data_IF_003331855088
#
_entry.id   IF_003331855088
#
_cell.length_a   1.000
_cell.length_b   1.000
_cell.length_c   1.000
_cell.angle_alpha   90.00
_cell.angle_beta   90.00
_cell.angle_gamma   90.00
#
_symmetry.space_group_name_H-M   'P 1'
#
loop_
_entity.id
_entity.type
_entity.pdbx_description
1 polymer ?
#
# COMPACT_ATOMS: atom_id res chain seq x y z
N UNK A 1 17.82 -14.77 0.04
CA UNK A 1 18.46 -14.42 1.61
C UNK A 1 16.95 -13.16 1.78
N UNK A 2 16.49 -14.39 3.05
CA UNK A 2 15.40 -12.95 3.51
C UNK A 2 15.89 -12.76 5.11
N UNK A 3 15.61 -11.25 5.24
CA UNK A 3 16.03 -10.56 6.66
C UNK A 3 14.71 -10.03 7.10
N UNK A 4 14.08 -9.76 6.02
CA UNK A 4 13.02 -8.77 6.87
C UNK A 4 11.97 -9.01 7.95
N UNK A 5 11.39 -8.19 8.43
CA UNK A 5 10.51 -7.79 9.41
C UNK A 5 11.86 -8.28 10.68
N UNK A 6 12.93 -7.60 10.83
CA UNK A 6 13.89 -7.39 12.03
C UNK A 6 13.96 -6.10 12.77
N UNK A 7 14.90 -5.83 13.45
CA UNK A 7 15.54 -4.37 13.87
C UNK A 7 16.96 -3.43 13.37
N UNK A 8 17.13 -4.23 11.70
CA UNK A 8 18.66 -4.19 11.58
C UNK A 8 18.74 -2.61 11.29
N UNK A 9 20.52 -1.91 11.50
CA UNK A 9 20.29 -0.39 11.67
C UNK A 9 21.53 -0.31 11.10
N UNK A 10 21.67 0.53 10.23
CA UNK A 10 23.29 1.65 9.77
C UNK A 10 22.77 1.51 8.29
N UNK A 11 24.02 1.18 7.76
CA UNK A 11 24.46 1.27 6.53
C UNK A 11 23.96 -0.27 5.87
N UNK A 12 23.82 -0.62 4.58
CA UNK A 12 23.82 -1.79 3.75
C UNK A 12 25.11 -2.22 3.38
N UNK A 13 25.84 -3.07 4.07
CA UNK A 13 27.37 -3.06 3.68
C UNK A 13 27.56 -3.49 2.33
N UNK A 14 28.63 -3.17 2.44
CA UNK A 14 28.72 -3.36 0.96
C UNK A 14 29.49 -4.97 0.67
N UNK A 15 29.78 -5.55 1.78
CA UNK A 15 29.53 -6.91 1.47
C UNK A 15 28.65 -7.61 1.12
N UNK A 16 27.65 -7.11 1.24
CA UNK A 16 26.81 -7.85 0.57
C UNK A 16 26.76 -8.11 -1.36
N UNK A 17 27.16 -7.16 -1.75
CA UNK A 17 27.35 -6.68 -3.07
C UNK A 17 27.84 -7.78 -3.53
N UNK A 18 29.07 -8.31 -2.92
CA UNK A 18 29.53 -9.23 -3.48
C UNK A 18 29.36 -10.92 -3.56
N UNK A 19 27.87 -10.99 -3.16
CA UNK A 19 27.36 -12.23 -3.00
C UNK A 19 27.09 -12.67 -4.54
N UNK A 20 27.59 -12.88 -5.55
CA UNK A 20 27.62 -12.84 -6.94
C UNK A 20 26.21 -13.83 -7.36
N UNK A 21 26.33 -14.84 -6.40
CA UNK A 21 25.18 -16.11 -6.42
C UNK A 21 23.62 -15.86 -5.62
N UNK A 22 23.42 -14.66 -5.28
CA UNK A 22 22.22 -14.64 -4.62
C UNK A 22 20.97 -14.14 -6.01
N UNK A 23 19.87 -14.90 -5.47
CA UNK A 23 18.90 -14.63 -6.61
C UNK A 23 17.21 -13.82 -5.42
N UNK A 24 17.23 -14.17 -4.71
CA UNK A 24 17.30 -13.15 -3.40
C UNK A 24 17.28 -11.71 -2.39
N UNK A 25 17.32 -11.08 -2.24
CA UNK A 25 17.76 -10.19 -1.37
C UNK A 25 16.11 -9.56 -0.73
N UNK A 26 16.09 -9.71 0.71
CA UNK A 26 14.53 -9.46 1.26
C UNK A 26 15.34 -8.31 2.41
N UNK A 27 15.17 -7.20 3.00
CA UNK A 27 16.04 -6.42 3.74
C UNK A 27 14.35 -5.44 4.15
N UNK A 28 13.34 -5.73 3.80
CA UNK A 28 12.46 -5.08 3.72
C UNK A 28 11.48 -5.04 5.55
N UNK A 29 10.83 -3.60 6.08
CA UNK A 29 10.75 -3.68 7.68
C UNK A 29 11.92 -3.83 8.61
N UNK A 30 12.76 -3.15 8.17
CA UNK A 30 14.09 -2.69 9.53
C UNK A 30 14.29 -0.89 9.28
N UNK A 31 15.39 -0.89 9.89
CA UNK A 31 15.60 0.45 10.26
C UNK A 31 16.96 0.83 9.41
N UNK A 32 17.17 0.51 8.21
CA UNK A 32 18.42 0.48 7.62
C UNK A 32 18.54 2.22 6.97
N UNK A 33 19.56 2.67 6.99
CA UNK A 33 19.78 4.17 6.99
C UNK A 33 20.95 4.34 5.87
N UNK A 34 21.85 5.20 5.82
CA UNK A 34 22.27 5.21 4.04
C UNK A 34 22.25 5.60 3.10
N UNK A 35 22.92 5.43 2.18
CA UNK A 35 22.85 5.40 0.47
C UNK A 35 22.57 3.76 0.40
N UNK A 36 21.95 3.37 -0.79
CA UNK A 36 21.89 1.97 -1.62
C UNK A 36 23.02 1.76 -2.11
N UNK A 37 23.92 0.72 -1.99
CA UNK A 37 25.55 0.58 -2.17
C UNK A 37 25.45 1.21 -3.72
N UNK A 38 26.23 1.29 -4.12
CA UNK A 38 26.72 2.30 -5.93
C UNK A 38 26.93 0.43 -6.67
N UNK A 39 27.90 -0.94 -5.76
CA UNK A 39 27.94 -1.84 -6.50
C UNK A 39 26.91 -2.76 -6.43
N UNK A 40 25.59 -2.45 -6.07
CA UNK A 40 24.04 -3.24 -6.15
C UNK A 40 24.47 -3.93 -7.77
N UNK A 41 24.73 -3.09 -8.89
CA UNK A 41 24.84 -3.62 -10.06
C UNK A 41 25.46 -5.02 -10.01
N UNK A 42 26.07 -5.66 -9.27
CA UNK A 42 27.25 -6.50 -9.43
C UNK A 42 26.68 -8.02 -9.46
N UNK A 43 25.23 -7.67 -8.59
CA UNK A 43 24.76 -9.03 -8.79
C UNK A 43 23.58 -9.27 -9.65
N UNK A 44 24.33 -10.04 -10.43
CA UNK A 44 23.84 -10.27 -11.77
C UNK A 44 22.96 -11.27 -11.77
N UNK A 45 22.88 -12.11 -10.62
CA UNK A 45 21.96 -13.39 -10.45
C UNK A 45 20.62 -13.29 -9.93
N UNK A 46 20.69 -11.33 -9.35
CA UNK A 46 19.62 -11.20 -8.64
C UNK A 46 18.33 -10.99 -9.14
N UNK A 47 17.08 -11.85 -8.50
CA UNK A 47 15.91 -11.57 -9.23
C UNK A 47 14.75 -11.11 -8.65
N UNK A 48 15.37 -10.95 -6.91
CA UNK A 48 14.46 -10.26 -6.06
C UNK A 48 15.18 -9.31 -5.53
N UNK A 49 14.46 -7.96 -5.23
CA UNK A 49 15.03 -6.95 -4.12
C UNK A 49 14.23 -6.39 -3.60
N UNK A 50 14.15 -6.69 -2.24
CA UNK A 50 12.94 -5.86 -1.42
C UNK A 50 13.76 -4.86 -0.31
N UNK A 51 13.80 -3.72 -0.62
CA UNK A 51 14.32 -2.55 0.52
C UNK A 51 13.49 -1.72 1.20
N UNK A 52 11.91 -2.19 0.83
CA UNK A 52 10.87 -1.22 1.51
C UNK A 52 11.06 -1.02 2.91
N UNK A 53 10.14 0.13 3.50
CA UNK A 53 9.91 0.10 4.63
C UNK A 53 11.23 0.65 5.15
N UNK A 54 12.33 0.92 5.17
CA UNK A 54 13.48 1.53 5.63
C UNK A 54 13.42 2.78 5.76
N UNK A 55 14.58 3.67 6.31
CA UNK A 55 14.95 4.54 6.17
C UNK A 55 15.98 4.81 5.48
N UNK A 56 16.32 4.60 4.51
CA UNK A 56 17.04 4.69 3.05
C UNK A 56 17.06 5.71 2.63
N UNK A 57 17.92 6.57 2.02
CA UNK A 57 18.74 7.92 1.54
C UNK A 57 19.09 7.98 -0.01
N UNK A 58 19.19 9.03 -0.22
CA UNK A 58 20.22 9.19 -1.17
C UNK A 58 19.69 9.04 -2.78
N UNK A 59 20.25 8.35 -3.59
CA UNK A 59 20.24 8.55 -5.01
C UNK A 59 20.25 7.00 -5.60
N UNK A 60 18.84 6.20 -6.35
CA UNK A 60 18.94 5.06 -6.79
C UNK A 60 19.79 5.40 -7.22
N UNK A 61 21.25 4.08 -7.09
CA UNK A 61 22.40 3.90 -7.84
C UNK A 61 22.06 3.44 -9.35
N UNK A 62 22.87 4.10 -10.57
CA UNK A 62 22.32 3.96 -12.04
C UNK A 62 22.89 2.25 -12.14
N UNK A 63 24.05 1.99 -11.39
CA UNK A 63 23.84 0.35 -11.29
C UNK A 63 22.84 -0.87 -10.97
N UNK A 64 22.08 0.04 -10.48
CA UNK A 64 21.03 -0.87 -10.60
C UNK A 64 20.05 -1.27 -12.11
N UNK A 65 20.31 0.03 -12.77
CA UNK A 65 19.98 -1.05 -14.25
C UNK A 65 20.91 -1.91 -15.06
N UNK A 66 22.24 -2.47 -14.53
CA UNK A 66 23.07 -3.53 -14.83
C UNK A 66 22.26 -4.67 -14.34
N UNK A 67 21.71 -4.67 -13.55
CA UNK A 67 20.45 -6.20 -13.49
C UNK A 67 19.48 -6.48 -14.10
N UNK A 68 20.13 -7.40 -15.04
CA UNK A 68 19.57 -8.59 -16.09
C UNK A 68 18.54 -8.96 -15.82
N UNK A 69 18.58 -9.76 -14.28
CA UNK A 69 17.78 -10.87 -14.22
C UNK A 69 16.86 -10.05 -12.96
N UNK A 70 16.78 -9.01 -12.69
CA UNK A 70 15.56 -8.09 -11.82
C UNK A 70 14.58 -8.67 -12.12
N UNK A 71 13.47 -9.17 -11.45
CA UNK A 71 11.91 -9.74 -11.86
C UNK A 71 11.13 -9.29 -11.08
N UNK A 72 11.49 -8.49 -9.66
CA UNK A 72 10.90 -7.80 -8.58
C UNK A 72 11.70 -6.96 -7.83
N UNK A 73 10.67 -5.89 -7.76
CA UNK A 73 11.80 -4.80 -7.30
C UNK A 73 10.83 -3.93 -6.30
N UNK A 74 11.01 -3.77 -4.81
CA UNK A 74 10.61 -2.85 -4.32
C UNK A 74 10.93 -1.91 -3.57
N UNK A 75 11.57 -0.34 -3.42
CA UNK A 75 11.50 0.76 -3.08
C UNK A 75 10.79 1.51 -1.93
N UNK A 76 9.53 1.24 -1.93
CA UNK A 76 8.44 2.10 -1.70
C UNK A 76 8.79 2.22 0.09
N UNK A 77 8.24 3.14 0.42
CA UNK A 77 8.61 3.61 1.94
C UNK A 77 9.88 3.72 2.41
N UNK A 78 10.62 4.68 1.82
CA UNK A 78 12.12 5.38 2.24
C UNK A 78 12.05 6.79 2.43
N UNK A 79 12.97 7.38 2.35
CA UNK A 79 13.48 9.02 2.01
C UNK A 79 14.79 8.98 0.79
N UNK A 80 14.00 7.91 -0.17
CA UNK A 80 15.15 8.26 -1.38
C UNK A 80 14.70 9.46 -2.19
N UNK A 81 16.08 9.62 -2.94
CA UNK A 81 15.92 11.10 -3.93
C UNK A 81 16.25 11.08 -5.42
N UNK A 82 16.07 12.25 -5.82
CA UNK A 82 16.60 12.20 -6.93
C UNK A 82 15.74 11.74 -8.55
N UNK A 83 16.65 11.62 -9.66
CA UNK A 83 15.80 10.57 -11.11
C UNK A 83 16.02 9.35 -10.66
N UNK A 84 14.34 8.64 -10.73
CA UNK A 84 14.59 6.86 -11.32
C UNK A 84 15.48 6.67 -12.51
N UNK A 85 16.55 6.16 -12.78
CA UNK A 85 17.27 5.34 -13.37
C UNK A 85 16.36 4.68 -14.38
N UNK A 86 15.99 5.56 -15.64
CA UNK A 86 15.68 4.23 -16.55
C UNK A 86 16.77 3.32 -17.79
N UNK A 87 16.83 2.58 -17.33
CA UNK A 87 17.46 1.31 -18.22
C UNK A 87 17.25 -0.15 -18.08
N UNK A 88 17.37 -1.21 -19.01
CA UNK A 88 17.57 -2.17 -19.24
C UNK A 88 15.96 -3.09 -18.20
N UNK A 89 16.30 -3.32 -17.10
CA UNK A 89 14.65 -4.23 -16.49
C UNK A 89 13.96 -3.24 -15.76
N UNK A 90 14.74 -1.97 -15.13
CA UNK A 90 14.05 -1.12 -14.50
C UNK A 90 12.92 -0.55 -15.08
N UNK A 91 12.82 -0.55 -16.61
CA UNK A 91 11.62 0.10 -17.96
C UNK A 91 10.70 -1.17 -17.98
N UNK A 92 10.67 -2.43 -17.38
CA UNK A 92 9.66 -3.62 -17.12
C UNK A 92 9.32 -3.35 -16.15
N UNK A 93 9.68 -2.51 -15.05
CA UNK A 93 9.28 -2.62 -13.68
C UNK A 93 8.50 -1.25 -13.16
N UNK A 94 7.47 -0.76 -14.04
CA UNK A 94 7.18 0.52 -14.23
C UNK A 94 5.67 0.58 -13.37
N UNK A 95 5.28 -0.27 -12.71
CA UNK A 95 4.74 -0.12 -11.40
C UNK A 95 5.09 0.95 -10.77
N UNK A 96 4.17 2.11 -10.51
CA UNK A 96 4.23 3.29 -9.42
C UNK A 96 4.59 2.63 -7.81
N UNK A 97 3.98 1.75 -7.65
CA UNK A 97 3.80 1.20 -5.84
C UNK A 97 5.39 1.11 -5.94
N UNK A 98 6.32 0.45 -6.76
CA UNK A 98 7.65 0.37 -6.06
C UNK A 98 8.38 1.59 -5.54
N UNK A 99 8.08 2.53 -5.95
CA UNK A 99 8.60 3.57 -5.91
C UNK A 99 8.08 4.53 -4.55
N UNK A 100 6.75 4.08 -4.21
CA UNK A 100 5.64 5.05 -3.47
C UNK A 100 6.37 5.41 -2.29
N UNK A 101 5.65 6.37 -1.58
CA UNK A 101 6.39 7.25 -0.04
C UNK A 101 7.81 7.47 -0.31
N UNK A 102 8.53 7.90 -0.99
CA UNK A 102 9.52 8.43 -1.60
C UNK A 102 9.22 10.02 -1.76
N UNK A 103 9.36 10.93 -0.68
CA UNK A 103 9.25 12.37 -1.62
C UNK A 103 9.76 12.80 -2.10
N UNK A 104 10.95 12.82 -2.19
CA UNK A 104 12.36 13.75 -3.06
C UNK A 104 12.75 12.43 -4.53
N UNK A 105 11.68 11.56 -4.98
CA UNK A 105 12.08 10.86 -5.93
C UNK A 105 11.35 11.95 -7.13
N UNK A 106 11.97 11.61 -8.15
CA UNK A 106 11.10 11.83 -9.44
C UNK A 106 11.65 11.42 -10.63
N UNK A 107 10.61 11.87 -11.77
CA UNK A 107 10.94 10.76 -13.25
C UNK A 107 9.59 9.64 -13.24
N UNK A 108 9.52 9.13 -14.78
CA UNK A 108 8.82 8.47 -14.84
C UNK A 108 9.90 6.74 -13.94
N UNK A 109 8.60 6.21 -13.88
CA UNK A 109 7.16 6.10 -13.34
C UNK A 109 6.56 6.29 -12.34
N UNK A 110 7.16 7.71 -12.17
CA UNK A 110 6.56 8.16 -10.99
C UNK A 110 5.91 9.85 -11.51
N UNK A 111 4.61 9.93 -11.15
CA UNK A 111 4.14 11.45 -11.38
C UNK A 111 4.85 12.98 -11.15
N UNK A 112 5.75 12.47 -10.16
CA UNK A 112 6.31 13.83 -9.79
C UNK A 112 7.70 14.14 -11.22
N UNK A 113 7.66 15.81 -10.95
CA UNK A 113 8.59 15.87 -11.87
C UNK A 113 9.81 16.37 -11.44
N UNK A 114 10.69 16.15 -12.19
CA UNK A 114 12.73 16.54 -12.09
C UNK A 114 12.67 18.22 -12.03
N UNK A 115 13.83 18.67 -10.79
CA UNK A 115 13.80 20.12 -11.17
C UNK A 115 15.01 20.11 -12.50
N UNK A 116 14.41 20.75 -13.64
CA UNK A 116 15.23 21.29 -14.23
C UNK A 116 14.65 20.73 -16.04
N UNK A 117 13.14 20.14 -16.00
CA UNK A 117 12.77 19.10 -17.20
C UNK A 117 11.98 20.68 -17.85
N UNK A 118 12.16 21.64 -17.18
CA UNK A 118 11.02 22.76 -17.74
C UNK A 118 11.64 23.58 -18.98
N UNK A 119 12.59 23.17 -19.36
CA UNK A 119 13.50 24.06 -20.19
C UNK A 119 13.77 23.18 -21.71
N UNK A 120 12.81 22.40 -22.09
CA UNK A 120 12.83 22.51 -23.51
C UNK A 120 11.27 22.61 -24.34
N UNK A 121 10.78 23.73 -24.94
CA UNK A 121 10.21 23.76 -25.89
C UNK A 121 10.49 23.79 -27.54
N UNK A 122 10.33 22.34 -28.13
CA UNK A 122 11.16 22.88 -29.29
C UNK A 122 9.03 22.57 -29.76
N UNK A 123 8.98 23.76 -30.24
CA UNK A 123 7.98 24.61 -31.17
C UNK A 123 8.13 23.53 -32.21
N UNK A 124 7.10 22.63 -33.39
CA UNK A 124 6.97 23.05 -34.92
C UNK A 124 5.63 23.27 -35.00
N UNK A 125 5.14 23.97 -35.03
CA UNK A 125 3.71 24.49 -35.58
C UNK A 125 2.80 23.40 -36.13
N UNK A 126 1.50 24.31 -35.97
CA UNK A 126 0.45 22.91 -36.22
C UNK A 126 -0.70 23.11 -35.37
N UNK A 127 -1.48 24.51 -35.83
CA UNK A 127 -3.06 24.94 -35.34
C UNK A 127 -3.63 24.12 -34.40
N UNK A 128 -4.34 23.88 -33.61
CA UNK A 128 -5.53 24.71 -33.32
C UNK A 128 -5.68 24.56 -31.41
N UNK A 129 -6.72 26.04 -30.62
CA UNK A 129 -6.88 25.25 -29.23
C UNK A 129 -8.38 25.02 -29.47
N UNK A 130 -8.10 23.81 -28.57
CA UNK A 130 -9.15 23.46 -27.46
C UNK A 130 -8.32 23.02 -26.72
N UNK A 131 -8.62 24.11 -25.57
CA UNK A 131 -8.88 23.90 -23.80
C UNK A 131 -9.80 23.02 -23.77
N UNK A 132 -9.48 21.53 -23.30
CA UNK A 132 -10.04 21.00 -22.28
C UNK A 132 -9.66 19.84 -21.58
N UNK A 133 -9.25 20.02 -20.11
CA UNK A 133 -9.02 18.70 -19.41
C UNK A 133 -8.85 17.40 -19.28
N UNK A 134 -7.03 17.48 -19.52
CA UNK A 134 -6.34 16.01 -19.07
C UNK A 134 -6.86 15.63 -17.74
N UNK A 135 -7.57 14.73 -17.32
CA UNK A 135 -7.90 14.04 -16.46
C UNK A 135 -7.50 12.40 -16.71
N UNK A 136 -6.19 12.87 -16.57
CA UNK A 136 -5.68 11.35 -16.88
C UNK A 136 -4.70 11.16 -15.10
N UNK A 137 -5.11 10.17 -14.28
CA UNK A 137 -5.14 8.57 -14.61
C UNK A 137 -5.56 8.15 -12.97
N UNK A 138 -6.81 8.53 -13.30
CA UNK A 138 -7.75 7.70 -12.63
C UNK A 138 -8.84 7.05 -12.93
N UNK A 139 -8.38 6.73 -14.74
CA UNK A 139 -9.39 6.53 -15.55
C UNK A 139 -10.07 4.72 -15.31
N UNK A 140 -9.26 4.12 -14.72
CA UNK A 140 -9.80 2.44 -14.42
C UNK A 140 -10.67 2.50 -13.08
N UNK A 141 -9.96 3.02 -11.97
CA UNK A 141 -10.82 3.08 -10.77
C UNK A 141 -12.04 3.80 -10.80
N UNK A 142 -11.73 4.88 -11.38
CA UNK A 142 -13.32 6.06 -11.42
C UNK A 142 -14.43 4.95 -12.31
N UNK A 143 -14.31 4.10 -13.10
CA UNK A 143 -15.12 3.32 -14.08
C UNK A 143 -15.68 2.37 -12.87
N UNK A 144 -14.55 1.97 -11.86
CA UNK A 144 -15.29 0.88 -10.83
C UNK A 144 -16.36 1.73 -9.76
N UNK A 145 -15.71 2.97 -9.46
CA UNK A 145 -16.48 3.39 -8.64
C UNK A 145 -17.64 4.06 -8.83
N UNK A 146 -17.77 4.41 -10.48
CA UNK A 146 -18.95 5.45 -11.18
C UNK A 146 -20.10 4.03 -11.28
N UNK A 147 -19.36 2.44 -11.52
CA UNK A 147 -19.92 1.48 -11.73
C UNK A 147 -20.86 0.70 -10.44
N UNK A 148 -19.98 0.68 -9.64
CA UNK A 148 -19.98 0.01 -8.00
C UNK A 148 -21.05 1.03 -7.31
N UNK A 149 -20.76 2.38 -7.57
CA UNK A 149 -21.80 2.72 -6.69
C UNK A 149 -23.15 2.94 -6.77
N UNK A 150 -23.89 2.66 -8.15
CA UNK A 150 -25.37 2.98 -8.70
C UNK A 150 -25.56 1.19 -8.33
N UNK A 151 -24.50 0.03 -8.31
CA UNK A 151 -25.44 -0.90 -8.11
C UNK A 151 -25.32 -1.33 -6.76
N UNK A 152 -24.30 -1.42 -5.46
CA UNK A 152 -24.34 -1.17 -4.37
C UNK A 152 -25.86 -0.27 -4.19
N UNK A 153 -25.90 0.65 -4.23
CA UNK A 153 -27.39 1.55 -3.85
C UNK A 153 -28.91 1.04 -4.42
N UNK A 154 -28.70 0.47 -5.96
CA UNK A 154 -29.60 -0.01 -6.39
C UNK A 154 -30.06 -1.90 -5.62
N UNK A 155 -28.99 -2.27 -5.33
CA UNK A 155 -29.11 -3.57 -4.74
C UNK A 155 -29.41 -3.99 -3.25
N UNK A 156 -28.53 -2.63 -2.74
CA UNK A 156 -29.07 -2.46 -1.09
C UNK A 156 -30.63 -1.84 -1.25
N UNK A 157 -30.88 -0.87 -1.93
CA UNK A 157 -32.21 -0.44 -1.89
C UNK A 157 -33.47 -1.64 -2.10
N UNK A 158 -33.00 -2.24 -3.00
CA UNK A 158 -33.46 -3.29 -3.62
C UNK A 158 -34.15 -4.58 -2.60
N UNK A 159 -33.21 -4.46 -1.05
CA UNK A 159 -32.98 -5.65 -0.35
C UNK A 159 -33.90 -4.93 0.69
N UNK A 160 -33.75 -3.11 0.80
CA UNK A 160 -34.53 -2.76 2.63
C UNK A 160 -36.02 -2.81 1.62
N UNK A 161 -36.57 -2.36 0.40
CA UNK A 161 -37.37 -2.38 0.09
C UNK A 161 -38.27 -3.69 0.29
N UNK A 162 -37.83 -4.41 -0.10
CA UNK A 162 -38.66 -5.77 -0.24
C UNK A 162 -38.76 -6.08 1.29
N UNK A 163 -37.72 -6.33 1.95
CA UNK A 163 -37.55 -6.47 3.24
C UNK A 163 -38.62 -5.30 4.59
N UNK A 164 -39.12 -3.97 3.42
CA UNK A 164 -39.86 -3.15 4.29
C UNK A 164 -41.65 -3.45 3.98
N UNK A 165 -41.50 -3.81 2.26
CA UNK A 165 -42.97 -4.19 1.47
C UNK A 165 -43.38 -5.54 2.42
N UNK A 166 -42.56 -6.38 3.01
CA UNK A 166 -43.65 -7.96 3.56
C UNK A 166 -43.04 -8.05 4.41
N UNK A 167 -43.94 -7.40 5.89
CA UNK A 167 -43.81 -8.05 7.44
C UNK A 167 -43.26 -9.55 7.81
N UNK A 168 -43.64 -10.45 6.69
CA UNK A 168 -43.11 -11.56 7.38
C UNK A 168 -41.87 -11.77 7.29
N UNK A 169 -40.96 -11.38 6.63
CA UNK A 169 -40.03 -11.15 5.95
C UNK A 169 -38.94 -10.64 6.92
N UNK A 170 -39.40 -9.58 7.03
CA UNK A 170 -38.33 -8.56 8.20
C UNK A 170 -38.38 -9.02 9.68
N UNK A 171 -39.45 -9.83 10.16
CA UNK A 171 -39.16 -10.50 11.47
C UNK A 171 -38.08 -12.41 11.00
N UNK A 172 -38.52 -12.40 10.11
CA UNK A 172 -37.49 -13.65 9.71
C UNK A 172 -35.97 -13.57 9.96
N UNK A 173 -35.79 -12.17 8.88
CA UNK A 173 -34.35 -11.46 8.92
C UNK A 173 -33.86 -11.48 10.16
N UNK A 174 -34.78 -10.51 11.12
CA UNK A 174 -34.21 -10.06 12.57
C UNK A 174 -33.74 -11.26 13.35
N UNK A 175 -34.72 -12.01 13.62
CA UNK A 175 -34.25 -13.50 13.89
C UNK A 175 -32.65 -13.78 13.78
N UNK A 176 -32.67 -14.55 12.66
CA UNK A 176 -31.38 -14.69 11.78
C UNK A 176 -29.99 -13.83 12.15
N UNK A 177 -30.25 -12.80 12.27
CA UNK A 177 -29.23 -11.39 12.35
C UNK A 177 -29.24 -11.58 13.94
N UNK A 178 -30.35 -11.52 14.44
CA UNK A 178 -30.27 -12.23 16.21
C UNK A 178 -29.37 -13.38 16.58
N UNK A 179 -30.14 -14.44 16.07
CA UNK A 179 -28.95 -15.42 16.26
C UNK A 179 -27.70 -15.60 15.92
N UNK A 180 -27.59 -15.37 14.86
CA UNK A 180 -25.96 -14.89 14.25
C UNK A 180 -25.19 -14.37 15.01
N UNK A 181 -25.82 -13.32 15.76
CA UNK A 181 -24.63 -11.95 16.57
C UNK A 181 -24.90 -12.69 17.60
N UNK A 182 -26.07 -13.41 18.78
CA UNK A 182 -25.43 -14.46 19.63
C UNK A 182 -24.58 -15.50 19.52
N UNK A 183 -24.19 -16.48 18.54
CA UNK A 183 -23.29 -16.56 18.18
C UNK A 183 -21.83 -16.49 18.20
N UNK A 184 -21.94 -15.71 17.27
CA UNK A 184 -20.85 -14.86 17.38
C UNK A 184 -20.17 -14.39 18.72
N UNK A 185 -20.71 -13.67 19.49
CA UNK A 185 -20.64 -13.69 20.94
C UNK A 185 -20.38 -14.92 21.16
N UNK A 186 -20.87 -15.42 21.34
CA UNK A 186 -20.60 -17.03 22.23
C UNK A 186 -18.94 -17.47 21.89
N UNK A 187 -18.75 -17.40 20.51
CA UNK A 187 -17.45 -17.48 19.69
C UNK A 187 -16.57 -16.76 19.87
N UNK A 188 -16.53 -15.09 20.38
CA UNK A 188 -15.56 -14.78 20.40
C UNK A 188 -15.29 -14.66 22.08
N UNK A 189 -16.44 -14.62 23.11
CA UNK A 189 -16.00 -15.00 24.49
C UNK A 189 -15.41 -16.00 25.00
N UNK A 190 -15.58 -17.25 23.79
CA UNK A 190 -14.50 -18.47 23.92
C UNK A 190 -13.23 -18.19 23.42
N UNK A 191 -13.09 -17.57 22.42
CA UNK A 191 -11.74 -16.95 21.51
C UNK A 191 -10.90 -16.32 22.90
N UNK A 192 -11.58 -15.63 23.12
CA UNK A 192 -11.06 -14.44 24.29
C UNK A 192 -10.81 -15.16 25.64
N UNK A 193 -11.19 -16.10 26.20
CA UNK A 193 -11.68 -16.91 27.47
C UNK A 193 -10.09 -17.95 27.06
N UNK A 194 -10.30 -18.82 25.93
CA UNK A 194 -8.82 -19.46 25.38
C UNK A 194 -7.47 -18.43 25.67
N UNK A 195 -7.37 -17.12 24.87
CA UNK A 195 -6.66 -16.63 24.82
C UNK A 195 -5.86 -16.08 26.25
N UNK A 196 -6.74 -15.53 26.77
CA UNK A 196 -6.84 -14.71 28.57
C UNK A 196 -5.63 -16.31 29.36
N UNK A 197 -6.07 -17.39 28.77
CA UNK A 197 -5.76 -18.47 29.46
C UNK A 197 -4.45 -18.65 29.23
N UNK A 198 -4.10 -18.39 28.14
CA UNK A 198 -3.05 -19.07 27.07
C UNK A 198 -2.34 -17.54 27.43
N UNK A 199 -2.06 -16.79 27.62
CA UNK A 199 -1.66 -15.43 28.29
C UNK A 199 -1.81 -14.98 29.54
N UNK A 200 -1.02 -15.17 30.11
CA UNK A 200 -0.59 -14.46 31.57
C UNK A 200 -0.35 -13.24 32.09
N UNK A 201 -1.27 -12.33 30.50
CA UNK A 201 -1.27 -10.96 30.27
C UNK A 201 -1.92 -9.49 31.03
N UNK A 202 -1.07 -9.23 32.23
CA UNK A 202 -1.31 -7.58 32.87
C UNK A 202 -1.39 -6.90 32.08
N UNK A 203 -0.19 -7.16 30.71
CA UNK A 203 0.04 -5.83 30.02
C UNK A 203 -0.71 -5.48 28.66
N UNK A 204 -1.31 -6.64 28.12
CA UNK A 204 -2.23 -6.48 26.89
C UNK A 204 -3.27 -5.91 27.06
N UNK A 205 -3.77 -5.97 28.43
CA UNK A 205 -5.70 -5.65 28.94
C UNK A 205 -5.31 -3.66 28.85
N UNK A 206 -4.47 -2.52 28.75
CA UNK A 206 -4.23 -1.71 28.63
C UNK A 206 -4.43 -1.32 27.14
N UNK A 207 -3.75 -1.68 26.43
CA UNK A 207 -4.00 -1.38 24.68
C UNK A 207 -5.29 -2.09 24.31
N UNK A 208 -5.40 -3.45 24.43
CA UNK A 208 -7.05 -3.49 24.37
C UNK A 208 -7.66 -2.61 24.47
N UNK A 209 -8.30 -2.40 26.00
CA UNK A 209 -8.57 -1.25 26.42
C UNK A 209 -8.48 0.35 25.61
N UNK A 210 -7.68 0.93 25.05
CA UNK A 210 -7.42 1.99 24.42
C UNK A 210 -7.78 1.12 23.17
N UNK A 211 -8.16 0.26 22.49
CA UNK A 211 -8.15 0.23 21.02
C UNK A 211 -9.68 0.54 20.90
N UNK A 212 -10.28 -0.20 22.13
CA UNK A 212 -11.71 -0.43 22.21
C UNK A 212 -12.44 0.87 22.29
N UNK A 213 -11.60 1.94 22.69
CA UNK A 213 -12.30 3.11 23.28
C UNK A 213 -12.18 4.20 21.83
N UNK A 214 -11.28 3.53 20.78
CA UNK A 214 -11.04 4.40 19.69
C UNK A 214 -12.23 3.79 18.84
N UNK A 215 -12.24 2.38 18.98
CA UNK A 215 -13.30 2.13 18.30
C UNK A 215 -15.09 2.26 18.61
N UNK A 216 -15.13 2.76 19.63
CA UNK A 216 -16.55 3.26 20.30
C UNK A 216 -16.74 4.77 19.71
N UNK A 217 -15.30 5.17 19.70
CA UNK A 217 -15.40 6.65 19.16
C UNK A 217 -15.96 6.41 17.21
N UNK A 218 -15.45 6.04 16.89
CA UNK A 218 -15.39 5.76 15.14
C UNK A 218 -17.20 5.37 15.31
N UNK A 219 -17.35 4.81 16.30
CA UNK A 219 -18.75 4.26 15.89
C UNK A 219 -19.85 4.90 16.58
N UNK A 220 -19.11 6.38 17.46
CA UNK A 220 -20.64 7.13 17.63
C UNK A 220 -20.39 8.43 16.71
N UNK A 221 -19.00 8.39 16.11
CA UNK A 221 -19.30 9.29 14.87
C UNK A 221 -19.88 9.19 13.93
N UNK A 222 -19.58 7.52 13.15
CA UNK A 222 -21.03 7.32 12.36
C UNK A 222 -22.22 7.28 12.80
N UNK A 223 -22.61 7.34 14.02
CA UNK A 223 -24.20 7.40 14.47
C UNK A 223 -25.00 8.58 14.51
N UNK A 224 -23.58 10.18 14.51
CA UNK A 224 -24.07 11.17 14.31
C UNK A 224 -23.71 11.71 12.95
N UNK A 225 -22.90 11.22 12.21
CA UNK A 225 -23.07 11.55 10.46
C UNK A 225 -24.49 11.15 10.10
N UNK A 226 -25.13 9.49 10.67
CA UNK A 226 -26.44 9.39 10.31
C UNK A 226 -27.52 10.34 10.62
N UNK A 227 -27.60 10.67 11.51
CA UNK A 227 -28.24 11.62 12.28
C UNK A 227 -28.45 13.05 11.77
N UNK A 228 -27.81 13.80 10.86
CA UNK A 228 -27.59 14.72 9.99
C UNK A 228 -27.83 14.79 8.41
N UNK A 229 -27.79 13.31 7.91
CA UNK A 229 -28.67 12.83 6.75
C UNK A 229 -29.92 12.49 6.67
#
# INVERSE_FOLDING_TARGET
MDLSDNNLCGEVPEGVTNLSRLGTLNLSINHLTGKIPDNIGSLQGLETLDLSRNHLSGVIPPGMASLTSLNHLNLSYNNLSGRIPTGNQLQTLDDPSIYENNPALCGPPTTAKCPGDDQRPKTRSGDNVEDENENGDGFEMKWFYVSMGPGFAVGFWGVCVTLIVKNSWRHAYFRLVYDVKEWLLMVISLIVARLRRKLNLGSIWITFNSFLKEMKACMQWCLVLFTFL
#
